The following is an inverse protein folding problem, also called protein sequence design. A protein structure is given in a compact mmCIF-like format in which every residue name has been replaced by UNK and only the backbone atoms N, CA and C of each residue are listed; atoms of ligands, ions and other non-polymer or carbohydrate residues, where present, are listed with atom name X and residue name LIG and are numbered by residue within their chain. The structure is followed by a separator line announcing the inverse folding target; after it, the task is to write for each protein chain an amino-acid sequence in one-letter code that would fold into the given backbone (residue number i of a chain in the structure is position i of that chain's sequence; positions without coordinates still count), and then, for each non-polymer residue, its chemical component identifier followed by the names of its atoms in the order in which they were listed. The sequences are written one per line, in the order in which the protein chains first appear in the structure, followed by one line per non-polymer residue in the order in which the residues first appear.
data_IF_590135518347
#
_entry.id   IF_590135518347
#
_cell.length_a   1.000
_cell.length_b   1.000
_cell.length_c   1.000
_cell.angle_alpha   90.00
_cell.angle_beta   90.00
_cell.angle_gamma   90.00
#
_symmetry.space_group_name_H-M   'P 1'
#
loop_
_entity.id
_entity.type
_entity.pdbx_description
1 polymer ?
#
# COMPACT_ATOMS: atom_id res chain seq x y z
N UNK A 1 -11.88 -19.51 -4.47
CA UNK A 1 -10.64 -18.90 -4.31
C UNK A 1 -10.77 -18.23 -2.79
N UNK A 2 -10.00 -18.33 -2.03
CA UNK A 2 -9.86 -17.64 -0.89
C UNK A 2 -9.75 -15.76 -1.00
N UNK A 3 -10.98 -15.35 -0.65
CA UNK A 3 -10.64 -13.30 -0.77
C UNK A 3 -9.53 -13.26 0.35
N UNK A 4 -9.18 -11.84 0.06
CA UNK A 4 -8.05 -11.22 0.68
C UNK A 4 -8.22 -10.90 2.48
N UNK A 5 -9.54 -10.90 2.72
CA UNK A 5 -9.64 -10.89 4.28
C UNK A 5 -9.31 -12.43 5.21
N UNK A 6 -9.93 -13.38 4.28
CA UNK A 6 -9.37 -14.59 4.69
C UNK A 6 -7.76 -15.39 4.83
N UNK A 7 -7.06 -14.58 3.59
CA UNK A 7 -5.51 -14.92 3.59
C UNK A 7 -5.20 -14.03 4.60
N UNK A 8 -5.49 -12.66 4.79
CA UNK A 8 -4.62 -11.71 5.97
C UNK A 8 -5.33 -12.64 7.11
N UNK A 9 -6.43 -12.86 7.27
CA UNK A 9 -6.60 -13.62 8.83
C UNK A 9 -5.86 -15.12 9.07
N UNK A 10 -5.55 -15.70 8.50
CA UNK A 10 -4.71 -16.75 7.90
C UNK A 10 -3.44 -16.56 8.46
N UNK A 11 -2.78 -15.19 7.73
CA UNK A 11 -1.31 -14.42 7.94
C UNK A 11 -1.47 -14.16 9.73
N UNK A 12 -2.26 -13.78 10.11
CA UNK A 12 -2.24 -13.02 11.53
C UNK A 12 -2.02 -13.85 12.31
N UNK A 13 -3.07 -15.51 11.80
CA UNK A 13 -3.26 -16.43 12.72
C UNK A 13 -1.88 -17.70 13.06
N UNK A 14 -1.00 -17.50 11.48
CA UNK A 14 -0.10 -17.69 12.09
C UNK A 14 1.10 -17.34 12.79
N UNK A 15 0.96 -16.23 12.29
CA UNK A 15 2.41 -15.34 13.24
C UNK A 15 1.97 -15.29 14.93
N UNK A 16 0.72 -15.54 15.46
CA UNK A 16 0.10 -15.64 16.40
C UNK A 16 0.98 -17.22 16.80
N UNK A 17 1.06 -17.71 16.42
CA UNK A 17 1.72 -19.13 16.57
C UNK A 17 3.23 -18.90 15.79
N UNK A 18 4.22 -17.94 15.61
CA UNK A 18 5.18 -18.10 15.16
C UNK A 18 6.47 -17.72 16.37
N UNK A 19 7.65 -18.11 15.72
CA UNK A 19 8.57 -18.12 17.37
C UNK A 19 8.91 -16.36 17.68
N UNK A 20 9.52 -16.07 18.70
CA UNK A 20 9.47 -14.75 18.76
C UNK A 20 10.85 -14.67 18.44
N UNK A 21 11.20 -13.04 18.01
CA UNK A 21 12.36 -12.35 17.55
C UNK A 21 12.56 -11.33 18.22
N UNK A 22 13.73 -10.78 18.83
CA UNK A 22 14.13 -9.40 19.38
C UNK A 22 14.26 -8.91 17.73
N UNK A 23 14.05 -7.46 18.06
CA UNK A 23 13.75 -6.17 16.79
C UNK A 23 14.66 -4.78 17.61
N UNK A 24 14.71 -4.24 16.84
CA UNK A 24 15.19 -2.90 17.15
C UNK A 24 14.42 -1.89 17.63
N UNK A 25 12.66 -2.29 17.88
CA UNK A 25 12.31 -1.15 18.96
C UNK A 25 12.11 -1.73 19.84
N UNK A 26 13.03 -2.83 20.52
CA UNK A 26 12.86 -3.44 21.94
C UNK A 26 11.59 -3.79 22.51
N UNK A 27 10.66 -3.90 21.12
CA UNK A 27 8.84 -4.72 22.23
C UNK A 27 9.68 -6.63 21.79
N UNK A 28 10.14 -6.50 20.56
CA UNK A 28 9.81 -7.95 20.46
C UNK A 28 8.90 -8.07 19.22
N UNK A 29 8.57 -8.63 18.23
CA UNK A 29 7.88 -9.39 17.78
C UNK A 29 7.54 -11.01 16.95
N UNK A 30 6.76 -11.56 16.75
CA UNK A 30 6.29 -12.85 16.50
C UNK A 30 6.83 -12.86 14.85
N UNK A 31 7.24 -13.47 14.40
CA UNK A 31 8.08 -13.50 12.87
C UNK A 31 8.56 -14.72 12.07
N UNK A 32 7.54 -14.36 10.72
CA UNK A 32 7.41 -15.24 9.30
C UNK A 32 8.28 -14.55 8.45
N UNK A 33 9.23 -15.13 7.67
CA UNK A 33 9.66 -14.43 6.64
C UNK A 33 9.58 -15.40 5.01
N UNK A 34 9.00 -14.25 3.88
CA UNK A 34 8.93 -15.17 2.79
C UNK A 34 7.42 -15.57 2.84
N UNK A 35 6.55 -14.48 2.54
CA UNK A 35 4.89 -14.44 2.73
C UNK A 35 4.80 -13.96 1.11
N UNK A 36 3.16 -14.88 0.79
CA UNK A 36 3.12 -14.48 -0.70
C UNK A 36 0.91 -13.85 0.09
N UNK A 37 0.58 -12.89 -0.28
CA UNK A 37 -0.86 -12.78 -0.43
C UNK A 37 -1.36 -12.63 -1.79
N UNK A 38 -2.51 -12.78 -2.37
CA UNK A 38 -2.93 -12.26 -3.20
C UNK A 38 -4.78 -12.50 -2.87
N UNK A 39 -5.23 -11.66 -4.10
CA UNK A 39 -6.43 -11.01 -4.71
C UNK A 39 -6.98 -11.01 -6.00
N UNK A 40 -7.95 -11.78 -6.42
CA UNK A 40 -8.62 -11.41 -7.39
C UNK A 40 -9.47 -9.99 -6.86
N UNK A 41 -9.44 -9.05 -8.03
CA UNK A 41 -9.93 -7.67 -8.01
C UNK A 41 -11.44 -7.96 -8.19
N UNK A 42 -11.64 -8.74 -8.93
CA UNK A 42 -13.56 -9.21 -9.36
C UNK A 42 -14.33 -9.60 -7.67
N UNK A 43 -13.41 -9.77 -7.07
CA UNK A 43 -14.35 -10.30 -5.59
C UNK A 43 -14.63 -9.21 -5.05
N UNK A 44 -14.27 -7.70 -4.94
CA UNK A 44 -14.21 -6.40 -4.83
C UNK A 44 -13.08 -5.89 -4.22
N UNK A 45 -13.16 -4.81 -3.60
CA UNK A 45 -12.18 -3.81 -3.08
C UNK A 45 -11.36 -4.14 -2.17
N UNK A 46 -10.20 -4.24 -1.99
CA UNK A 46 -8.93 -5.43 -0.99
C UNK A 46 -9.22 -4.41 0.11
N UNK A 47 -10.19 -3.73 0.88
CA UNK A 47 -10.11 -3.60 2.07
C UNK A 47 -10.71 -4.25 2.89
N UNK A 48 -9.80 -4.15 4.22
CA UNK A 48 -10.67 -5.30 5.10
C UNK A 48 -11.69 -5.08 5.64
N UNK A 49 -12.44 -5.80 6.09
CA UNK A 49 -13.83 -5.71 6.67
C UNK A 49 -13.74 -6.14 7.95
N UNK A 50 -13.14 -7.09 8.53
CA UNK A 50 -12.95 -7.63 9.69
C UNK A 50 -12.25 -6.81 11.30
N UNK A 51 -11.74 -5.66 10.49
CA UNK A 51 -11.42 -4.63 11.76
C UNK A 51 -11.88 -3.16 10.86
N UNK A 52 -12.27 -1.55 11.12
CA UNK A 52 -12.34 -0.52 10.66
C UNK A 52 -11.39 -0.05 10.18
N UNK A 53 -10.92 0.13 8.57
CA UNK A 53 -9.70 1.08 8.68
C UNK A 53 -10.06 2.54 8.04
N UNK A 54 -9.35 3.97 7.72
CA UNK A 54 -10.13 4.84 7.66
C UNK A 54 -9.31 5.24 5.90
N UNK A 55 -10.05 4.95 4.94
CA UNK A 55 -9.99 5.09 3.80
C UNK A 55 -9.68 6.26 3.32
N UNK A 56 -9.73 7.39 3.52
CA UNK A 56 -9.06 8.74 3.89
C UNK A 56 -7.66 8.69 3.65
N UNK A 57 -6.86 7.64 5.10
CA UNK A 57 -5.43 8.37 4.98
C UNK A 57 -4.93 7.12 4.08
N UNK A 58 -5.41 5.65 3.48
CA UNK A 58 -4.88 5.21 2.34
C UNK A 58 -4.67 6.20 1.34
N UNK A 59 -6.16 7.13 0.85
CA UNK A 59 -5.84 8.02 -0.58
C UNK A 59 -4.77 9.30 -0.12
N UNK A 60 -5.02 9.60 0.77
CA UNK A 60 -3.96 10.66 1.42
C UNK A 60 -2.67 10.24 1.42
N UNK A 61 -1.98 8.89 1.28
CA UNK A 61 -0.81 8.62 1.39
C UNK A 61 -0.71 8.50 -0.20
N UNK A 62 -1.65 7.76 -0.47
CA UNK A 62 -1.17 7.47 -2.05
C UNK A 62 -0.95 8.86 -2.42
N UNK A 63 -1.43 9.75 -2.94
CA UNK A 63 -1.78 11.00 -3.35
C UNK A 63 -0.27 11.62 -3.12
N UNK A 64 0.18 11.44 -2.00
CA UNK A 64 1.26 11.88 -1.52
C UNK A 64 2.25 11.70 -2.13
N UNK A 65 2.47 9.85 -2.39
CA UNK A 65 3.47 9.71 -3.24
C UNK A 65 3.44 9.66 -5.04
N UNK A 66 1.91 9.54 -5.41
CA UNK A 66 1.95 9.67 -6.72
C UNK A 66 2.48 11.53 -6.96
N UNK A 67 2.59 12.28 -6.34
CA UNK A 67 2.85 13.77 -6.26
C UNK A 67 4.21 13.86 -5.92
N UNK A 68 4.71 12.87 -5.93
CA UNK A 68 6.27 12.80 -5.90
C UNK A 68 6.81 13.84 -4.29
N UNK A 69 5.60 14.11 -3.34
CA UNK A 69 5.98 14.82 -2.10
C UNK A 69 6.48 14.04 -1.25
N UNK A 70 6.96 14.80 -0.25
CA UNK A 70 7.88 14.26 1.23
C UNK A 70 7.78 14.86 2.40
N UNK A 71 6.73 15.81 2.32
CA UNK A 71 6.69 16.97 3.54
C UNK A 71 5.64 16.27 4.15
N UNK A 72 5.57 16.31 5.29
CA UNK A 72 4.40 16.00 6.26
C UNK A 72 3.30 17.07 6.58
N UNK A 73 3.53 17.91 6.54
CA UNK A 73 2.09 19.25 6.20
C UNK A 73 1.12 18.24 4.95
N UNK A 74 1.16 17.73 4.24
CA UNK A 74 0.39 17.34 3.21
C UNK A 74 -0.51 16.31 4.76
N UNK A 75 0.28 15.85 5.13
CA UNK A 75 0.14 13.96 5.81
C UNK A 75 -0.47 14.81 7.03
N UNK A 76 -0.37 15.85 7.55
CA UNK A 76 -1.06 16.44 8.69
C UNK A 76 -2.69 16.78 8.49
N UNK A 77 -2.21 17.90 7.37
CA UNK A 77 -3.52 18.40 6.77
C UNK A 77 -4.76 17.30 6.08
N UNK A 78 -4.65 15.88 6.28
CA UNK A 78 -5.21 14.74 5.83
C UNK A 78 -5.33 14.05 6.86
N UNK A 79 -5.13 14.65 7.67
CA UNK A 79 -5.52 13.34 9.39
C UNK A 79 -4.06 12.31 9.35
N UNK A 80 -3.53 12.00 8.56
CA UNK A 80 -2.31 11.21 8.66
C UNK A 80 -0.82 11.49 9.74
N UNK A 81 -0.74 10.88 10.27
CA UNK A 81 0.06 10.82 11.68
C UNK A 81 1.09 10.15 11.88
N UNK A 82 1.24 8.74 11.45
CA UNK A 82 1.49 7.60 11.66
C UNK A 82 3.30 7.94 10.98
N UNK A 83 3.64 8.95 10.60
CA UNK A 83 5.19 9.16 10.71
C UNK A 83 5.66 9.93 11.64
N UNK A 84 4.76 11.07 12.40
CA UNK A 84 5.65 11.41 13.66
C UNK A 84 6.47 11.15 14.37
N UNK A 85 6.22 9.93 14.76
CA UNK A 85 7.11 9.34 15.39
C UNK A 85 8.82 8.96 14.81
N UNK A 86 8.67 7.83 13.54
CA UNK A 86 9.90 8.60 12.82
C UNK A 86 10.57 9.89 12.42
N UNK A 87 9.39 10.72 12.13
CA UNK A 87 10.48 12.28 11.89
C UNK A 87 10.88 12.63 13.17
N UNK A 88 10.50 12.44 14.08
CA UNK A 88 10.88 13.12 15.68
C UNK A 88 11.98 12.41 15.81
N UNK A 89 12.23 11.44 15.60
CA UNK A 89 13.34 10.24 15.43
C UNK A 89 14.79 10.30 15.10
N UNK A 90 14.56 10.92 13.40
CA UNK A 90 15.33 11.52 13.00
C UNK A 90 16.15 12.65 13.23
N UNK A 91 15.55 13.51 13.81
CA UNK A 91 15.81 14.79 14.53
C UNK A 91 15.67 15.36 13.48
N UNK A 92 15.35 15.24 12.62
CA UNK A 92 15.00 16.36 11.26
C UNK A 92 14.37 17.45 11.65
N UNK A 93 14.52 19.17 11.29
CA UNK A 93 13.83 19.82 11.26
C UNK A 93 12.99 20.69 10.05
N UNK A 94 13.29 19.98 9.07
CA UNK A 94 13.00 20.29 7.76
C UNK A 94 11.38 20.19 7.47
N UNK A 95 10.51 19.45 8.48
CA UNK A 95 9.48 18.73 7.59
C UNK A 95 8.81 17.81 7.01
N UNK A 96 10.62 17.67 6.13
CA UNK A 96 10.51 15.94 5.17
C UNK A 96 11.02 14.71 5.42
N UNK A 97 10.34 14.16 4.96
CA UNK A 97 11.02 12.42 5.21
C UNK A 97 12.19 11.87 4.58
N UNK A 98 12.80 13.06 3.27
CA UNK A 98 13.32 12.84 2.42
C UNK A 98 13.31 12.13 1.49
N UNK A 99 14.29 11.64 0.42
CA UNK A 99 13.69 11.17 -0.34
C UNK A 99 13.28 9.93 -0.44
N UNK A 100 11.93 9.83 0.30
CA UNK A 100 10.75 8.48 0.46
C UNK A 100 10.06 8.29 -0.72
N UNK A 101 9.50 7.31 -1.25
CA UNK A 101 8.43 6.67 -2.12
C UNK A 101 8.18 7.45 -3.02
N UNK A 102 7.71 8.17 -3.23
CA UNK A 102 7.09 9.33 -4.35
C UNK A 102 8.11 10.06 -4.83
N UNK A 103 8.97 10.51 -3.79
CA UNK A 103 10.25 11.23 -4.44
C UNK A 103 11.22 10.49 -5.73
N UNK A 104 11.47 9.05 -5.18
CA UNK A 104 11.90 8.13 -6.39
C UNK A 104 10.98 7.52 -7.66
N UNK A 105 9.89 7.34 -7.27
CA UNK A 105 8.61 7.30 -8.14
C UNK A 105 8.59 8.50 -9.38
N UNK A 106 8.81 9.78 -8.75
CA UNK A 106 8.51 10.51 -9.75
C UNK A 106 9.42 11.29 -10.13
N UNK A 107 10.87 11.07 -9.17
CA UNK A 107 12.52 11.78 -9.32
C UNK A 107 13.36 10.83 -9.76
N UNK A 108 13.81 9.92 -10.40
CA UNK A 108 15.01 8.49 -9.70
C UNK A 108 15.86 9.47 -10.55
N UNK A 109 16.47 10.95 -10.29
CA UNK A 109 17.67 11.36 -10.24
C UNK A 109 17.53 11.69 -12.20
N UNK A 110 16.48 12.65 -12.45
CA UNK A 110 15.79 12.89 -13.51
C UNK A 110 14.82 12.00 -14.46
N UNK A 111 14.59 10.77 -13.82
CA UNK A 111 13.87 10.26 -14.61
C UNK A 111 12.63 9.82 -13.68
N UNK A 112 11.29 9.99 -14.28
CA UNK A 112 10.04 9.95 -13.53
C UNK A 112 9.63 8.22 -13.95
N UNK A 113 10.07 7.33 -12.99
CA UNK A 113 9.29 6.14 -12.96
C UNK A 113 7.83 5.63 -13.41
N UNK A 114 7.20 6.47 -12.46
CA UNK A 114 5.18 6.37 -12.29
C UNK A 114 5.11 6.99 -14.29
N UNK A 115 5.88 7.46 -14.80
CA UNK A 115 5.39 8.47 -15.76
C UNK A 115 6.11 7.50 -17.06
N UNK A 116 6.90 6.94 -16.76
CA UNK A 116 7.37 6.39 -17.67
C UNK A 116 6.41 4.34 -17.59
N UNK A 117 6.38 4.19 -16.53
CA UNK A 117 5.52 3.01 -16.39
C UNK A 117 4.00 2.92 -17.00
N UNK A 118 3.69 3.92 -16.93
CA UNK A 118 1.79 4.65 -17.52
C UNK A 118 2.26 4.54 -18.60
N UNK A 119 3.28 5.28 -19.63
CA UNK A 119 3.58 5.23 -20.95
C UNK A 119 3.60 3.91 -21.32
N UNK A 120 4.92 2.91 -21.02
CA UNK A 120 5.34 1.37 -21.31
C UNK A 120 3.73 0.72 -21.78
N UNK A 121 2.93 0.58 -20.72
CA UNK A 121 1.69 0.06 -20.64
C UNK A 121 0.85 0.56 -21.63
N UNK A 122 0.64 2.06 -22.11
CA UNK A 122 -0.25 2.24 -23.33
C UNK A 122 0.75 1.51 -24.49
N UNK A 123 1.94 1.90 -24.82
CA UNK A 123 2.46 1.16 -25.83
C UNK A 123 3.15 0.04 -26.45
N UNK A 124 3.86 -0.29 -25.10
CA UNK A 124 4.13 -2.25 -25.11
C UNK A 124 3.62 -2.56 -24.23
N UNK A 125 2.17 -3.17 -24.22
CA UNK A 125 1.78 -3.70 -22.73
C UNK A 125 1.92 -5.15 -22.56
N UNK A 126 2.54 -5.91 -23.53
CA UNK A 126 3.36 -7.24 -23.09
C UNK A 126 4.44 -7.70 -22.62
N UNK A 127 4.74 -5.81 -22.71
CA UNK A 127 6.92 -5.98 -21.99
C UNK A 127 6.72 -6.46 -20.52
N UNK A 128 7.57 -7.44 -20.25
CA UNK A 128 7.95 -7.38 -18.62
C UNK A 128 8.52 -6.62 -17.99
N UNK A 129 8.69 -5.62 -18.29
CA UNK A 129 9.74 -4.50 -17.73
C UNK A 129 8.72 -3.05 -17.51
N UNK A 130 7.68 -3.42 -17.10
CA UNK A 130 6.81 -2.95 -16.18
C UNK A 130 6.58 -2.94 -14.71
N UNK A 131 7.94 -1.90 -14.45
CA UNK A 131 8.62 -1.94 -13.00
C UNK A 131 8.71 -0.84 -12.41
N UNK A 132 8.54 -0.49 -11.27
CA UNK A 132 8.67 1.47 -10.93
C UNK A 132 9.94 0.64 -9.25
N UNK A 133 10.81 1.25 -8.74
CA UNK A 133 11.58 0.82 -7.41
C UNK A 133 11.46 2.51 -6.51
N UNK A 134 11.28 2.11 -5.51
CA UNK A 134 11.26 3.00 -4.49
C UNK A 134 12.96 2.91 -3.87
N UNK A 135 13.35 1.05 -3.75
CA UNK A 135 14.86 1.35 -3.41
C UNK A 135 16.15 1.92 -4.13
N UNK A 136 16.64 3.36 -3.19
CA UNK A 136 17.90 3.52 -3.79
C UNK A 136 18.97 3.79 -2.83
N UNK A 137 20.23 2.74 -2.61
CA UNK A 137 20.55 2.36 -2.33
C UNK A 137 21.63 3.97 -2.13
N UNK A 138 21.90 4.60 -2.50
CA UNK A 138 22.96 6.03 -2.49
C UNK A 138 22.27 6.47 -1.43
N UNK A 139 20.30 6.41 -1.37
CA UNK A 139 19.70 7.61 -0.58
C UNK A 139 19.34 7.56 0.71
N UNK A 140 19.87 5.78 0.84
CA UNK A 140 18.74 5.29 1.96
C UNK A 140 19.07 6.47 3.16
N UNK A 141 20.17 6.92 3.66
CA UNK A 141 21.01 7.60 4.74
C UNK A 141 20.27 8.62 4.93
N UNK A 142 19.51 9.44 3.53
CA UNK A 142 18.87 10.63 3.56
C UNK A 142 17.02 10.34 3.94
N UNK A 143 17.06 9.40 4.11
CA UNK A 143 15.62 8.87 4.37
C UNK A 143 15.59 8.66 5.75
N UNK A 144 14.53 9.39 6.19
CA UNK A 144 13.84 8.74 7.47
C UNK A 144 13.65 7.91 7.91
N UNK A 145 12.73 7.13 7.16
CA UNK A 145 12.93 5.34 7.04
C UNK A 145 12.87 4.73 5.95
N UNK A 146 13.84 3.53 4.85
CA UNK A 146 14.11 2.98 4.35
C UNK A 146 12.29 2.91 3.83
N UNK A 147 12.01 3.03 2.56
CA UNK A 147 11.42 1.96 2.21
C UNK A 147 10.69 0.64 2.24
N UNK A 148 9.40 0.07 2.90
CA UNK A 148 8.94 -0.91 3.41
C UNK A 148 8.72 -1.84 2.45
N UNK A 149 7.72 -1.09 1.39
CA UNK A 149 7.42 -1.63 -0.06
C UNK A 149 7.96 -0.99 -0.64
N UNK A 150 8.87 -1.58 -1.63
CA UNK A 150 9.86 -0.88 -2.33
C UNK A 150 9.85 -0.76 -3.67
N UNK A 151 9.06 -1.69 -4.22
CA UNK A 151 9.37 -2.17 -5.90
C UNK A 151 7.66 -2.83 -6.00
N UNK A 152 7.42 -2.17 -7.56
CA UNK A 152 5.89 -2.80 -7.67
C UNK A 152 6.07 -3.42 -9.63
N UNK A 153 5.45 -4.75 -9.98
CA UNK A 153 5.90 -4.78 -11.04
C UNK A 153 4.04 -4.80 -11.92
N UNK A 154 4.04 -4.66 -12.88
CA UNK A 154 2.64 -4.80 -13.61
C UNK A 154 2.96 -5.76 -14.76
N UNK A 155 1.64 -6.60 -15.00
CA UNK A 155 1.31 -7.42 -15.85
C UNK A 155 0.55 -7.50 -16.83
N UNK A 156 0.22 -7.30 -17.92
CA UNK A 156 -0.94 -7.61 -18.62
C UNK A 156 -1.30 -8.75 -19.01
N UNK A 157 -2.47 -9.77 -18.72
CA UNK A 157 -2.61 -10.75 -19.09
C UNK A 157 -4.29 -11.00 -19.47
N UNK A 158 -4.60 -11.07 -20.83
CA UNK A 158 -5.87 -10.96 -21.93
C UNK A 158 -6.23 -9.29 -21.81
N UNK A 159 -7.18 -9.41 -21.01
CA UNK A 159 -8.12 -8.03 -20.62
C UNK A 159 -7.69 -7.23 -19.51
N UNK A 160 -7.15 -8.37 -18.87
CA UNK A 160 -6.97 -7.80 -17.36
C UNK A 160 -5.31 -7.46 -16.69
N UNK A 161 -5.38 -6.34 -16.25
CA UNK A 161 -3.45 -5.81 -15.52
C UNK A 161 -3.47 -6.59 -13.92
N UNK A 162 -2.62 -7.25 -14.09
CA UNK A 162 -1.76 -7.34 -12.36
C UNK A 162 -1.41 -6.77 -11.79
N UNK A 163 -0.87 -6.50 -10.53
CA UNK A 163 -0.19 -5.84 -10.14
C UNK A 163 0.75 -6.67 -8.68
N UNK A 164 1.56 -6.88 -8.76
CA UNK A 164 2.84 -6.88 -7.47
C UNK A 164 2.98 -6.23 -6.68
N UNK A 165 3.17 -5.94 -5.62
CA UNK A 165 4.17 -4.88 -4.90
C UNK A 165 4.58 -5.74 -3.78
N UNK A 166 6.39 -5.08 -3.89
CA UNK A 166 7.06 -6.49 -2.64
C UNK A 166 7.53 -5.27 -1.84
N UNK A 167 7.49 -6.19 -0.51
CA UNK A 167 7.85 -5.33 0.63
C UNK A 167 8.27 -6.15 1.69
N UNK A 168 9.83 -5.50 1.80
CA UNK A 168 10.92 -6.08 2.61
C UNK A 168 10.60 -6.06 4.33
N UNK A 169 9.53 -5.61 4.62
CA UNK A 169 9.59 -5.51 6.25
C UNK A 169 7.67 -4.63 6.42
N UNK A 170 6.56 -6.07 6.49
CA UNK A 170 5.37 -5.91 7.43
C UNK A 170 5.12 -5.73 8.58
N UNK A 171 4.56 -4.87 8.86
CA UNK A 171 3.71 -5.29 10.35
C UNK A 171 2.58 -5.75 9.76
N UNK A 172 2.48 -6.72 10.10
CA UNK A 172 1.38 -7.48 9.62
C UNK A 172 -0.35 -6.48 10.02
N UNK A 173 0.11 -6.56 11.62
CA UNK A 173 -1.21 -5.49 11.92
C UNK A 173 -1.72 -4.60 11.94
N UNK A 174 -0.29 -3.31 11.77
CA UNK A 174 -1.29 -2.04 11.57
C UNK A 174 -0.81 -1.47 9.95
N UNK A 175 0.67 -1.73 9.42
CA UNK A 175 0.71 -1.56 8.50
C UNK A 175 0.02 -2.30 7.21
N UNK A 176 0.10 -3.45 7.07
CA UNK A 176 0.12 -4.43 5.99
C UNK A 176 -1.05 -4.13 5.53
N UNK A 177 -2.44 -4.10 6.27
CA UNK A 177 -3.88 -3.98 5.76
C UNK A 177 -3.91 -2.68 4.82
N UNK A 178 -3.08 -1.32 5.41
CA UNK A 178 -3.24 0.12 4.39
C UNK A 178 -2.54 -0.19 3.14
N UNK A 179 -1.51 -1.32 2.80
CA UNK A 179 -0.57 -0.89 2.11
C UNK A 179 -1.35 -2.15 0.97
N UNK A 180 -2.14 -3.37 1.12
CA UNK A 180 -3.05 -3.45 0.57
C UNK A 180 -3.94 -2.83 -0.03
N UNK A 181 -4.48 -1.46 0.74
CA UNK A 181 -5.99 -1.35 0.00
C UNK A 181 -5.31 -0.18 -0.72
N UNK A 182 -3.87 0.12 -0.41
CA UNK A 182 -3.41 1.53 -1.15
C UNK A 182 -2.84 0.80 -2.85
N UNK A 183 -2.26 -0.44 -2.69
CA UNK A 183 -1.83 -0.98 -4.30
C UNK A 183 -3.05 -1.29 -4.77
N UNK A 184 -3.90 -1.76 -4.34
CA UNK A 184 -5.47 -1.87 -4.14
C UNK A 184 -6.06 -0.74 -5.69
N UNK A 185 -6.05 0.74 -5.06
CA UNK A 185 -6.01 1.78 -5.31
C UNK A 185 -5.37 2.05 -6.13
N UNK A 186 -4.19 1.69 -6.36
CA UNK A 186 -3.09 2.13 -7.81
C UNK A 186 -3.55 1.12 -8.86
N UNK A 187 -3.81 -0.26 -8.36
CA UNK A 187 -4.40 -1.14 -9.40
C UNK A 187 -5.29 -0.35 -10.65
N UNK A 188 -6.71 -0.24 -9.42
CA UNK A 188 -7.53 0.11 -10.42
C UNK A 188 -7.50 1.86 -10.73
N UNK A 189 -6.93 2.33 -10.60
CA UNK A 189 -6.48 3.76 -11.26
C UNK A 189 -5.48 3.64 -12.15
N UNK A 190 -4.18 2.30 -12.55
CA UNK A 190 -3.87 2.59 -13.65
C UNK A 190 -4.57 2.10 -14.19
N UNK A 191 -5.57 1.38 -14.51
CA UNK A 191 -6.78 0.79 -15.31
C UNK A 191 -8.08 1.57 -15.94
N UNK A 192 -7.88 2.69 -15.10
CA UNK A 192 -9.23 4.02 -15.46
C UNK A 192 -8.70 4.71 -16.65
N UNK A 193 -7.50 5.08 -17.24
CA UNK A 193 -7.25 5.03 -18.64
C UNK A 193 -6.92 4.30 -19.96
N UNK A 194 -7.07 3.17 -19.64
CA UNK A 194 -6.78 1.74 -20.56
C UNK A 194 -8.18 0.90 -20.64
N UNK A 195 -7.84 0.02 -21.35
CA UNK A 195 -8.91 -1.14 -21.89
C UNK A 195 -8.86 -2.24 -21.15
N UNK A 196 -7.65 -1.91 -19.97
CA UNK A 196 -8.02 -3.50 -18.90
C UNK A 196 -8.46 -3.21 -17.46
N UNK A 197 -8.84 -4.06 -17.31
CA UNK A 197 -9.29 -4.50 -16.26
C UNK A 197 -8.72 -4.73 -14.96
N UNK A 198 -8.70 -4.04 -13.77
CA UNK A 198 -8.34 -4.79 -12.86
C UNK A 198 -8.13 -6.59 -12.49
N UNK A 199 -7.04 -7.05 -12.21
CA UNK A 199 -6.95 -8.27 -12.29
C UNK A 199 -6.68 -8.64 -11.15
N UNK A 200 -5.30 -9.23 -10.88
CA UNK A 200 -5.00 -10.01 -9.77
C UNK A 200 -4.07 -9.42 -9.39
N UNK A 201 -4.33 -8.76 -7.54
CA UNK A 201 -3.68 -7.80 -6.56
C UNK A 201 -2.17 -8.56 -5.64
N UNK A 202 -1.18 -8.65 -5.81
CA UNK A 202 0.00 -9.85 -5.20
C UNK A 202 0.69 -9.00 -4.66
N UNK A 203 0.95 -9.09 -2.97
CA UNK A 203 1.69 -8.43 -1.99
C UNK A 203 3.01 -9.94 -2.10
N UNK A 204 4.08 -9.81 -2.31
CA UNK A 204 5.45 -10.41 -1.98
C UNK A 204 5.99 -9.88 -0.59
N UNK A 205 6.29 -11.04 0.63
CA UNK A 205 6.59 -10.16 1.90
C UNK A 205 7.27 -10.79 2.14
N UNK A 206 8.70 -10.11 2.78
CA UNK A 206 10.05 -10.21 3.25
C UNK A 206 9.42 -10.48 4.36
N UNK A 207 9.93 -10.06 5.65
CA UNK A 207 9.56 -10.09 7.07
C UNK A 207 8.47 -9.86 7.54
N UNK A 208 7.41 -10.49 7.60
CA UNK A 208 6.38 -10.76 8.25
C UNK A 208 5.96 -10.54 9.87
N UNK A 209 6.04 -9.69 10.14
CA UNK A 209 5.85 -9.51 11.65
C UNK A 209 5.08 -8.66 12.91
N UNK A 210 4.91 -9.10 13.71
CA UNK A 210 3.60 -9.57 14.55
C UNK A 210 4.30 -8.37 16.44
N UNK A 211 4.31 -7.25 16.71
CA UNK A 211 4.54 -7.04 17.57
C UNK A 211 4.06 -7.83 18.85
N UNK A 212 4.87 -7.90 19.69
CA UNK A 212 4.20 -8.79 21.13
C UNK A 212 3.16 -8.12 21.68
N UNK A 213 3.08 -7.03 22.07
CA UNK A 213 2.09 -5.86 22.37
C UNK A 213 0.57 -5.70 21.44
N UNK A 214 1.29 -5.91 20.62
CA UNK A 214 -0.28 -6.45 19.36
C UNK A 214 -1.08 -8.16 19.51
N UNK A 215 -0.47 -8.72 19.95
CA UNK A 215 -0.75 -9.91 20.68
C UNK A 215 -2.50 -9.95 20.78
N UNK A 216 -3.16 -9.25 21.78
CA UNK A 216 -4.19 -9.60 22.25
C UNK A 216 -5.31 -9.19 21.09
N UNK A 217 -4.85 -7.90 20.40
CA UNK A 217 -5.68 -7.34 19.64
C UNK A 217 -5.23 -7.96 18.60
N UNK A 218 -4.28 -9.06 18.07
CA UNK A 218 -4.56 -9.98 16.97
C UNK A 218 -5.11 -11.05 16.87
N UNK A 219 -5.10 -11.73 18.68
CA UNK A 219 -6.38 -12.71 19.13
C UNK A 219 -8.17 -12.06 18.61
N UNK A 220 -8.39 -11.20 19.04
CA UNK A 220 -9.77 -9.92 18.76
C UNK A 220 -9.80 -9.84 17.42
N UNK A 221 -8.54 -9.96 16.75
CA UNK A 221 -8.94 -10.10 15.02
C UNK A 221 -9.08 -11.50 14.54
N UNK A 222 -8.10 -12.45 14.93
CA UNK A 222 -8.66 -14.05 14.28
C UNK A 222 -10.05 -14.41 15.18
N UNK A 223 -10.13 -14.41 16.17
CA UNK A 223 -11.62 -14.64 16.79
C UNK A 223 -13.12 -13.96 16.47
N UNK A 224 -12.95 -12.50 16.25
CA UNK A 224 -13.75 -11.71 15.55
C UNK A 224 -14.25 -12.81 13.93
N UNK A 225 -15.73 -13.20 14.03
CA UNK A 225 -16.32 -13.82 13.17
C UNK A 225 -17.13 -12.91 13.02
N UNK A 226 -16.43 -11.82 11.29
CA UNK A 226 -17.12 -11.25 10.42
C UNK A 226 -17.70 -11.91 9.72
N UNK A 227 -17.26 -13.48 9.55
CA UNK A 227 -17.95 -14.54 8.58
C UNK A 227 -19.43 -15.39 9.21
N UNK A 228 -20.50 -15.11 8.77
CA UNK A 228 -21.49 -15.71 8.54
C UNK A 228 -21.07 -17.04 8.22
N UNK A 229 -20.58 -18.60 8.27
CA UNK A 229 -20.54 -19.41 7.38
C UNK A 229 -21.36 -19.92 6.20
N UNK A 230 -22.75 -19.19 6.55
CA UNK A 230 -23.92 -19.09 5.36
C UNK A 230 -23.79 -18.06 4.34
N UNK A 231 -23.05 -17.36 4.89
CA UNK A 231 -23.24 -15.68 3.86
C UNK A 231 -21.88 -15.01 3.73
N UNK A 232 -21.33 -14.74 2.43
CA UNK A 232 -20.03 -14.70 1.73
C UNK A 232 -19.72 -13.28 2.30
N UNK A 233 -18.33 -13.13 2.12
CA UNK A 233 -17.93 -11.67 3.17
C UNK A 233 -17.99 -10.83 1.39
N UNK A 234 -18.88 -9.66 1.93
CA UNK A 234 -19.09 -8.50 0.94
C UNK A 234 -18.03 -7.68 1.04
N UNK A 235 -16.98 -7.30 0.31
CA UNK A 235 -16.01 -6.55 0.17
C UNK A 235 -16.51 -5.30 -0.84
N UNK A 236 -16.25 -3.91 -0.14
CA UNK A 236 -16.35 -2.93 -0.82
C UNK A 236 -16.37 -2.70 -2.04
N UNK A 237 -16.35 -1.80 -2.61
CA UNK A 237 -16.34 -1.76 -4.17
C UNK A 237 -15.70 0.16 -4.22
N UNK A 238 -14.77 -0.10 -4.81
CA UNK A 238 -13.70 1.66 -5.48
C UNK A 238 -14.47 2.19 -6.48
N UNK A 239 -14.91 3.07 -6.34
CA UNK A 239 -15.06 4.20 -7.82
C UNK A 239 -14.55 5.18 -7.38
N UNK A 240 -13.70 5.25 -9.23
CA UNK A 240 -12.66 6.34 -9.39
C UNK A 240 -13.83 7.58 -10.11
N UNK A 241 -13.75 8.68 -9.87
CA UNK A 241 -14.70 9.84 -10.62
C UNK A 241 -14.13 10.38 -11.63
N UNK A 242 -13.83 10.94 -12.79
CA UNK A 242 -12.95 11.43 -13.74
C UNK A 242 -12.02 10.86 -14.35
N UNK A 243 -11.02 11.15 -15.03
CA UNK A 243 -10.04 10.58 -15.97
C UNK A 243 -9.20 9.77 -15.33
N UNK A 244 -8.74 9.63 -14.01
CA UNK A 244 -7.62 8.94 -12.76
C UNK A 244 -6.25 9.83 -13.44
N UNK A 245 -5.37 9.16 -13.90
CA UNK A 245 -4.17 9.82 -13.72
C UNK A 245 -3.59 10.22 -15.38
N UNK A 246 -3.63 11.62 -15.65
CA UNK A 246 -3.82 12.26 -17.11
C UNK A 246 -2.16 12.52 -17.55
N UNK A 247 -1.83 12.50 -18.51
CA UNK A 247 -0.30 13.42 -19.24
C UNK A 247 -0.77 14.42 -19.50
N UNK A 248 -0.23 15.72 -18.76
CA UNK A 248 -0.30 16.96 -18.58
C UNK A 248 0.69 17.66 -20.31
N UNK A 249 0.13 18.33 -21.26
CA UNK A 249 0.89 18.97 -22.44
C UNK A 249 1.07 18.21 -23.34
N UNK A 250 0.49 18.85 -24.65
CA UNK A 250 1.32 18.08 -25.68
C UNK A 250 2.17 18.13 -25.95
N UNK A 251 2.31 16.89 -26.98
CA UNK A 251 3.91 16.64 -27.45
C UNK A 251 4.81 17.41 -27.41
N UNK A 252 6.25 16.45 -26.65
CA UNK A 252 7.70 16.88 -26.80
C UNK A 252 8.64 17.37 -26.12
N UNK A 253 7.94 18.18 -24.83
CA UNK A 253 8.81 18.90 -24.13
C UNK A 253 8.56 19.03 -22.35
N UNK A 254 8.68 18.03 -22.07
CA UNK A 254 8.45 17.61 -20.65
C UNK A 254 6.77 17.13 -19.97
N UNK A 255 6.24 16.29 -20.69
CA UNK A 255 4.97 15.86 -19.97
C UNK A 255 5.09 15.61 -18.86
N UNK A 256 3.62 16.43 -18.10
CA UNK A 256 3.75 16.07 -16.64
C UNK A 256 2.72 15.08 -16.31
N UNK A 257 2.23 14.24 -15.30
CA UNK A 257 1.10 14.25 -14.92
C UNK A 257 0.12 14.53 -13.64
N UNK A 258 -0.82 14.66 -14.54
CA UNK A 258 -1.80 15.38 -13.45
C UNK A 258 -2.68 14.04 -12.54
N UNK A 259 -2.69 14.19 -11.46
CA UNK A 259 -2.95 13.24 -10.45
C UNK A 259 -4.37 13.18 -10.34
N UNK A 260 -5.17 12.71 -9.56
CA UNK A 260 -6.75 12.62 -9.58
C UNK A 260 -6.68 13.76 -8.25
N UNK A 261 -7.93 14.42 -7.59
CA UNK A 261 -7.79 14.63 -6.20
C UNK A 261 -8.49 13.32 -5.19
N UNK A 262 -8.42 13.75 -4.06
CA UNK A 262 -8.75 13.25 -2.94
C UNK A 262 -10.13 12.66 -2.92
N UNK A 263 -11.03 14.16 -3.37
CA UNK A 263 -13.03 13.86 -3.90
C UNK A 263 -13.10 13.42 -4.84
N UNK A 264 -11.96 12.11 -5.88
CA UNK A 264 -12.42 11.75 -7.16
C UNK A 264 -12.45 9.95 -6.44
N UNK A 265 -12.69 9.86 -5.11
CA UNK A 265 -11.98 8.56 -4.78
C UNK A 265 -13.29 8.39 -3.85
N UNK A 266 -14.43 7.40 -4.25
CA UNK A 266 -15.79 6.86 -3.28
C UNK A 266 -15.22 5.75 -2.63
N UNK A 267 -15.66 4.80 -1.74
CA UNK A 267 -15.74 3.46 -1.59
C UNK A 267 -17.00 3.42 -0.99
N UNK A 268 -17.40 2.82 -1.42
CA UNK A 268 -18.98 2.02 -1.35
C UNK A 268 -19.10 0.51 -0.89
N UNK A 269 -20.39 0.81 0.19
CA UNK A 269 -20.40 -0.87 0.70
C UNK A 269 -19.18 -1.03 1.53
N UNK A 270 -18.58 0.10 2.25
CA UNK A 270 -17.87 -0.47 3.67
C UNK A 270 -18.70 -0.52 4.60
N UNK A 271 -18.72 -1.87 5.03
CA UNK A 271 -19.15 -2.02 6.58
C UNK A 271 -18.28 -2.93 7.06
N UNK A 272 -16.99 -2.22 7.76
CA UNK A 272 -16.39 -3.04 8.54
C UNK A 272 -16.86 -3.06 9.92
N UNK A 273 -16.53 -4.81 10.93
CA UNK A 273 -16.65 -4.46 11.85
C UNK A 273 -15.82 -3.49 12.59
N UNK A 274 -16.18 -3.16 14.18
CA UNK A 274 -14.82 -1.93 15.01
C UNK A 274 -14.02 -1.67 14.80
N UNK A 275 -13.09 -0.57 15.04
CA UNK A 275 -11.63 -0.83 15.47
C UNK A 275 -11.27 -1.69 16.34
N UNK A 276 -9.99 -2.24 16.12
CA UNK A 276 -9.17 -2.68 17.14
C UNK A 276 -8.23 -1.59 17.49
N UNK A 277 -8.20 -0.63 18.46
CA UNK A 277 -6.92 -0.11 18.65
C UNK A 277 -5.69 -1.11 19.17
N UNK A 278 -4.66 -0.29 18.30
CA UNK A 278 -3.60 -0.73 18.75
C UNK A 278 -1.87 0.10 18.63
N UNK A 279 -0.77 0.16 19.36
CA UNK A 279 -0.11 1.47 19.35
C UNK A 279 1.03 1.06 18.13
N UNK A 280 1.52 2.22 17.47
CA UNK A 280 2.45 1.76 16.34
C UNK A 280 3.77 2.01 17.54
N UNK A 281 4.62 1.09 16.62
CA UNK A 281 5.69 0.72 16.91
C UNK A 281 6.89 1.14 16.27
N UNK A 282 7.40 2.12 16.67
CA UNK A 282 8.91 2.61 16.11
C UNK A 282 10.16 2.67 17.13
N UNK A 283 11.19 2.62 16.14
CA UNK A 283 12.43 2.60 16.48
C UNK A 283 13.13 3.06 17.53
N UNK A 284 13.94 2.65 18.59
CA UNK A 284 14.38 3.31 19.90
C UNK A 284 15.40 4.09 18.99
#
# INVERSE_FOLDING_TARGET
MTNIEQQYRALVANLLNAPEKKDRTGVGTKHLFGRQIEHDMSLGFPMLVGKRMYFNHVISELLWILNGRTDMGYLHENGVHYWDDDYKRSGRKDGKLGPVYGAQWRDFNGYDQLMNLIYGIMIDPMSRRHILSAWRPDKLKNMVLPPCHYAIQVNINDDKMDLIWVQRSADVFLGLPYDIAMYGVLLELLCVNTVYKPGKLIGQLGDCHLYLNHLDAAQTYVYRNPFNPHKPIELPKLKIHGDGIVFKGGHRSNPGLEIPKKKNFELINYNPMSAIPAKLNVGK
#
